data_IF_541009608427
#
_entry.id   IF_541009608427
#
_cell.length_a   1.000
_cell.length_b   1.000
_cell.length_c   1.000
_cell.angle_alpha   90.00
_cell.angle_beta   90.00
_cell.angle_gamma   90.00
#
_symmetry.space_group_name_H-M   'P 1'
#
loop_
_entity.id
_entity.type
_entity.pdbx_description
1 polymer ?
#
# COMPACT_ATOMS: atom_id res chain seq x y z
N UNK A 1 5.05 6.03 -14.24
CA UNK A 1 5.13 4.89 -13.74
C UNK A 1 3.69 4.60 -13.77
N UNK A 2 3.86 2.58 -13.86
CA UNK A 2 2.51 2.14 -14.65
C UNK A 2 1.31 1.55 -13.66
N UNK A 3 2.18 2.15 -12.04
CA UNK A 3 1.49 2.00 -10.62
C UNK A 3 2.01 3.11 -10.02
N UNK A 4 0.57 3.44 -9.26
CA UNK A 4 0.65 4.82 -8.68
C UNK A 4 -0.17 5.93 -9.11
N UNK A 5 0.10 7.21 -8.75
CA UNK A 5 -0.83 8.27 -8.89
C UNK A 5 -0.26 9.39 -10.13
N UNK A 6 -0.85 9.57 -11.47
CA UNK A 6 -0.49 9.90 -12.00
C UNK A 6 -1.78 10.96 -12.94
N UNK A 7 -1.35 11.88 -14.53
CA UNK A 7 -2.51 12.57 -14.93
C UNK A 7 -3.66 11.75 -15.21
N UNK A 8 -3.59 10.15 -15.55
CA UNK A 8 -4.37 9.42 -15.84
C UNK A 8 -5.00 8.57 -15.15
N UNK A 9 -4.64 8.16 -13.89
CA UNK A 9 -4.59 6.75 -13.02
C UNK A 9 -4.53 7.50 -11.61
N UNK A 10 -5.05 6.75 -10.55
CA UNK A 10 -5.30 6.82 -8.75
C UNK A 10 -4.92 5.80 -8.23
N UNK A 11 -3.77 5.89 -7.51
CA UNK A 11 -3.58 4.67 -7.09
C UNK A 11 -4.19 4.09 -5.86
N UNK A 12 -4.67 3.08 -5.87
CA UNK A 12 -6.26 1.80 -5.99
C UNK A 12 -6.88 1.58 -6.59
N UNK A 13 -7.00 2.14 -8.12
CA UNK A 13 -8.02 2.18 -9.32
C UNK A 13 -7.79 0.33 -9.88
N UNK A 14 -9.24 0.22 -10.15
CA UNK A 14 -8.90 -1.09 -10.63
C UNK A 14 -7.90 -1.49 -11.85
N UNK A 15 -7.35 -2.49 -11.85
CA UNK A 15 -5.89 -2.04 -13.36
C UNK A 15 -6.03 -3.15 -14.07
N UNK A 16 -7.11 -3.04 -15.17
CA UNK A 16 -7.08 -4.65 -16.42
C UNK A 16 -5.52 -5.31 -16.31
N UNK A 17 -5.04 -4.74 -16.54
CA UNK A 17 -3.34 -5.61 -17.08
C UNK A 17 -2.95 -5.78 -15.01
N UNK A 18 -3.08 -5.64 -14.08
CA UNK A 18 -2.55 -5.68 -12.45
C UNK A 18 -2.09 -7.23 -12.71
N UNK A 19 -0.48 -7.50 -12.20
CA UNK A 19 0.04 -8.64 -12.15
C UNK A 19 -0.36 -8.83 -10.90
N UNK A 20 -0.67 -10.55 -11.04
CA UNK A 20 -1.06 -11.02 -8.99
C UNK A 20 -0.45 -10.31 -7.90
N UNK A 21 0.98 -10.34 -7.71
CA UNK A 21 1.34 -9.45 -6.78
C UNK A 21 0.92 -8.37 -6.44
N UNK A 22 0.73 -7.29 -7.56
CA UNK A 22 -0.14 -5.85 -6.97
C UNK A 22 -1.42 -6.28 -6.72
N UNK A 23 -2.58 -6.95 -7.07
CA UNK A 23 -3.84 -7.43 -6.81
C UNK A 23 -3.19 -7.38 -5.83
N UNK A 24 -2.76 -8.31 -4.61
CA UNK A 24 -2.70 -8.65 -3.61
C UNK A 24 -1.78 -7.54 -2.65
N UNK A 25 -1.27 -6.63 -3.21
CA UNK A 25 -0.77 -5.42 -2.71
C UNK A 25 -1.92 -4.73 -2.19
N UNK A 26 -3.01 -4.68 -2.81
CA UNK A 26 -4.39 -3.55 -3.35
C UNK A 26 -4.98 -4.44 -2.25
N UNK A 27 -5.17 -5.35 -1.93
CA UNK A 27 -5.94 -5.88 -1.16
C UNK A 27 -5.65 -5.75 0.44
N UNK A 28 -4.43 -5.50 0.62
CA UNK A 28 -3.77 -4.84 1.83
C UNK A 28 -4.23 -3.08 1.86
N UNK A 29 -3.78 -2.66 0.52
CA UNK A 29 -4.28 -1.13 1.49
C UNK A 29 -5.43 -0.55 2.17
N UNK A 30 -6.89 -1.36 2.48
CA UNK A 30 -7.69 -0.77 3.50
C UNK A 30 -6.99 -0.96 5.07
N UNK A 31 -6.79 -2.13 5.42
CA UNK A 31 -6.20 -2.30 6.55
C UNK A 31 -5.35 -1.76 6.90
N UNK A 32 -3.98 -0.89 5.88
CA UNK A 32 -3.22 -0.17 6.25
C UNK A 32 -3.57 0.90 6.34
N UNK A 33 -4.23 1.79 5.50
CA UNK A 33 -5.33 3.02 5.42
C UNK A 33 -5.73 3.14 7.08
N UNK A 34 -6.56 2.15 7.55
CA UNK A 34 -7.19 1.85 8.97
C UNK A 34 -6.39 2.08 9.74
N UNK A 35 -4.84 1.23 9.74
CA UNK A 35 -4.30 1.62 10.98
C UNK A 35 -3.30 3.02 10.62
N UNK A 36 -3.39 3.74 9.58
CA UNK A 36 -2.12 5.07 9.57
C UNK A 36 -3.11 6.19 9.21
N UNK A 37 -1.67 7.14 9.97
CA UNK A 37 -2.33 8.42 9.36
C UNK A 37 -1.35 8.64 8.71
N UNK A 38 -1.84 10.33 7.79
CA UNK A 38 -0.81 11.16 6.91
C UNK A 38 0.07 12.41 7.52
N UNK A 39 0.84 12.70 7.74
CA UNK A 39 1.07 14.02 7.93
C UNK A 39 1.81 14.45 6.42
N UNK A 40 0.68 15.31 6.26
CA UNK A 40 1.04 15.86 4.66
C UNK A 40 2.31 16.61 4.27
N UNK A 41 2.70 15.98 3.74
CA UNK A 41 4.11 17.46 2.52
C UNK A 41 3.40 17.90 1.58
N UNK A 42 4.01 17.38 0.28
CA UNK A 42 3.39 17.68 -1.57
C UNK A 42 2.37 17.07 -1.67
N UNK A 43 1.14 15.65 -0.87
CA UNK A 43 -0.03 15.09 -0.77
C UNK A 43 0.20 14.58 -2.18
N UNK A 44 1.28 14.00 -2.98
CA UNK A 44 1.51 13.13 -4.01
C UNK A 44 1.52 11.86 -3.64
N UNK A 45 1.26 11.14 -2.25
CA UNK A 45 1.31 9.92 -2.17
C UNK A 45 -0.05 9.32 -0.64
N UNK A 46 -0.73 10.69 -0.93
CA UNK A 46 -1.61 10.75 0.06
C UNK A 46 -3.19 10.44 -0.80
N UNK A 47 -4.08 9.61 -0.27
CA UNK A 47 -5.51 9.78 -0.95
C UNK A 47 -6.14 10.76 -0.07
N UNK A 48 -6.81 11.69 -1.14
CA UNK A 48 -7.86 12.48 -0.82
C UNK A 48 -8.89 12.33 0.35
N UNK A 49 -9.75 11.07 -0.30
CA UNK A 49 -11.20 10.81 0.50
C UNK A 49 -10.39 9.37 1.31
N UNK A 50 -9.58 8.71 1.74
CA UNK A 50 -9.85 7.24 2.09
C UNK A 50 -8.18 7.36 2.70
N UNK A 51 -7.35 7.98 2.84
CA UNK A 51 -6.57 8.28 4.10
C UNK A 51 -6.98 9.16 5.15
N UNK A 52 -6.49 9.42 6.36
CA UNK A 52 -6.69 9.89 7.34
C UNK A 52 -5.65 10.84 7.25
N UNK A 53 -5.63 12.32 6.75
CA UNK A 53 -4.95 12.75 6.60
C UNK A 53 -5.22 14.51 7.26
N UNK A 54 -6.68 14.86 7.32
CA UNK A 54 -7.09 15.80 8.09
C UNK A 54 -8.26 15.05 9.12
N UNK A 55 -8.38 15.53 9.75
CA UNK A 55 -9.34 15.41 11.18
C UNK A 55 -9.19 14.34 12.20
N UNK A 56 -9.99 13.90 12.02
CA UNK A 56 -10.07 12.47 12.86
C UNK A 56 -10.18 11.08 12.19
N UNK A 57 -11.14 11.20 10.98
CA UNK A 57 -11.77 10.52 9.81
C UNK A 57 -11.20 10.29 8.74
N UNK A 58 -11.24 9.78 7.71
CA UNK A 58 -10.87 9.48 6.53
C UNK A 58 -12.25 10.47 6.06
N UNK A 59 -11.98 11.23 4.80
CA UNK A 59 -12.88 12.47 4.36
C UNK A 59 -14.09 11.55 4.05
N UNK A 60 -14.10 10.50 3.47
CA UNK A 60 -15.10 9.80 2.79
C UNK A 60 -16.17 8.79 4.27
N UNK A 61 -15.17 9.12 5.18
CA UNK A 61 -16.36 8.96 6.23
C UNK A 61 -16.79 9.57 7.46
N UNK A 62 -16.36 10.84 6.70
CA UNK A 62 -16.88 11.98 7.50
C UNK A 62 -17.84 13.26 6.68
N UNK A 63 -17.80 12.74 5.46
CA UNK A 63 -18.47 13.14 4.13
C UNK A 63 -19.24 12.32 3.50
N UNK A 64 -20.35 11.21 4.10
CA UNK A 64 -20.50 10.05 3.59
C UNK A 64 -21.68 10.26 1.84
N UNK A 65 -22.07 11.24 2.19
CA UNK A 65 -23.36 12.19 1.14
C UNK A 65 -22.50 12.63 -0.15
N UNK A 66 -21.47 13.56 0.34
CA UNK A 66 -21.03 13.94 -0.69
C UNK A 66 -19.69 13.00 -1.24
N UNK A 67 -19.04 11.87 -0.54
CA UNK A 67 -18.67 11.22 -1.29
C UNK A 67 -19.05 9.95 -2.42
N UNK A 68 -20.30 10.02 -2.05
CA UNK A 68 -21.57 9.17 -2.70
C UNK A 68 -21.14 9.89 -4.31
N UNK A 69 -21.15 10.72 -4.93
CA UNK A 69 -21.47 11.14 -5.64
C UNK A 69 -19.82 11.47 -6.33
N UNK A 70 -18.69 11.30 -5.77
CA UNK A 70 -17.38 11.20 -6.33
C UNK A 70 -17.08 10.16 -7.74
N UNK A 71 -16.56 11.15 -8.47
CA UNK A 71 -15.96 9.58 -9.58
C UNK A 71 -14.96 8.91 -9.50
N UNK A 72 -13.92 9.61 -8.17
CA UNK A 72 -12.36 9.49 -8.54
C UNK A 72 -12.22 9.78 -7.13
N UNK A 73 -12.67 8.48 -6.62
CA UNK A 73 -12.19 8.49 -5.03
C UNK A 73 -10.45 7.74 -4.64
N UNK A 74 -9.75 7.78 -5.29
CA UNK A 74 -8.78 7.66 -4.85
C UNK A 74 -7.77 8.72 -5.45
N UNK A 75 -8.23 9.70 -5.74
CA UNK A 75 -7.75 10.86 -6.28
C UNK A 75 -6.62 11.56 -5.00
N UNK A 76 -5.69 12.14 -5.44
CA UNK A 76 -4.57 12.13 -4.79
C UNK A 76 -4.83 13.84 -4.26
N UNK A 77 -4.57 13.96 -2.86
CA UNK A 77 -4.63 15.37 -1.56
C UNK A 77 -3.95 16.73 -2.76
N UNK A 78 -2.46 16.16 -3.71
CA UNK A 78 -2.13 16.56 -4.15
C UNK A 78 -3.22 17.57 -5.51
N UNK A 79 -3.33 16.48 -5.92
CA UNK A 79 -4.55 16.77 -7.19
C UNK A 79 -5.97 17.78 -6.69
N UNK A 80 -6.18 17.24 -5.79
CA UNK A 80 -7.83 18.23 -5.11
C UNK A 80 -7.35 19.49 -5.06
N UNK A 81 -6.50 19.32 -4.48
CA UNK A 81 -5.99 20.90 -3.64
C UNK A 81 -5.26 21.82 -4.54
N UNK A 82 -4.62 20.85 -5.61
CA UNK A 82 -4.40 22.07 -7.12
C UNK A 82 -4.90 23.17 -7.57
N UNK A 83 -6.43 23.73 -7.08
CA UNK A 83 -6.89 24.87 -7.68
C UNK A 83 -8.06 24.76 -5.98
N UNK A 84 -8.37 26.61 -5.67
CA UNK A 84 -9.08 26.72 -4.69
C UNK A 84 -10.19 26.18 -4.67
N UNK A 85 -10.94 25.91 -5.68
CA UNK A 85 -12.50 25.38 -5.80
C UNK A 85 -12.25 23.54 -6.03
N UNK A 86 -11.08 23.11 -5.14
CA UNK A 86 -11.15 21.59 -5.06
C UNK A 86 -11.22 20.74 -6.67
N UNK A 87 -10.42 20.39 -6.75
CA UNK A 87 -11.04 18.83 -7.95
C UNK A 87 -11.49 17.53 -7.62
N UNK A 88 -12.80 17.23 -6.68
CA UNK A 88 -13.30 16.28 -6.47
C UNK A 88 -13.91 15.34 -7.08
N UNK A 89 -13.69 15.63 -8.71
CA UNK A 89 -14.44 15.05 -10.06
C UNK A 89 -15.69 14.39 -9.50
N UNK A 90 -16.88 15.44 -9.24
CA UNK A 90 -18.11 14.89 -8.81
C UNK A 90 -19.04 14.89 -9.63
N UNK A 91 -19.74 14.10 -9.77
CA UNK A 91 -21.26 13.87 -11.18
C UNK A 91 -22.18 14.99 -10.72
N UNK A 92 -22.44 15.09 -11.74
CA UNK A 92 -23.46 16.13 -12.01
C UNK A 92 -24.98 15.54 -11.19
N UNK A 93 -25.07 16.83 -10.57
CA UNK A 93 -26.72 16.82 -9.21
C UNK A 93 -26.16 16.68 -7.87
N UNK A 94 -25.78 17.20 -7.36
CA UNK A 94 -25.58 17.16 -5.84
C UNK A 94 -26.80 17.06 -5.21
N UNK A 95 -27.00 16.40 -4.48
CA UNK A 95 -28.12 16.06 -3.24
C UNK A 95 -27.74 17.27 -2.53
N UNK A 96 -28.83 17.70 -1.92
CA UNK A 96 -28.69 18.77 -0.72
C UNK A 96 -27.74 18.80 0.55
N UNK A 97 -27.92 17.50 1.07
CA UNK A 97 -26.88 16.87 1.73
C UNK A 97 -25.52 16.74 1.45
N UNK A 98 -24.99 16.45 -0.15
CA UNK A 98 -23.81 16.53 -0.64
C UNK A 98 -23.40 17.94 -0.94
N UNK A 99 -24.26 18.34 -1.04
CA UNK A 99 -24.18 20.28 -1.22
C UNK A 99 -23.54 20.75 0.24
N UNK A 100 -24.16 20.39 1.51
CA UNK A 100 -23.81 20.60 2.81
C UNK A 100 -22.48 20.34 3.31
N UNK A 101 -22.57 19.29 2.72
CA UNK A 101 -21.29 18.95 3.35
C UNK A 101 -19.66 18.81 2.56
N UNK A 102 -20.23 19.83 1.15
CA UNK A 102 -18.89 20.13 0.56
C UNK A 102 -18.64 21.51 1.24
N UNK A 103 -19.77 22.49 1.71
CA UNK A 103 -19.29 23.33 2.20
C UNK A 103 -18.62 23.56 3.45
N UNK A 104 -18.59 22.39 4.39
CA UNK A 104 -18.01 21.56 5.82
C UNK A 104 -16.44 21.46 5.21
N UNK A 105 -16.52 20.54 4.07
CA UNK A 105 -15.02 20.07 3.66
C UNK A 105 -14.26 21.31 3.33
N UNK A 106 -15.06 22.12 2.49
CA UNK A 106 -14.01 22.91 1.84
C UNK A 106 -13.33 23.90 3.33
N UNK A 107 -14.69 24.32 4.20
CA UNK A 107 -14.12 24.88 5.25
C UNK A 107 -12.77 23.92 6.33
N UNK A 108 -13.15 23.16 6.22
CA UNK A 108 -12.44 21.73 7.33
C UNK A 108 -10.85 21.78 6.08
N UNK A 109 -10.92 21.83 4.31
CA UNK A 109 -9.59 21.70 4.18
C UNK A 109 -8.79 23.25 3.92
N UNK A 110 -9.45 24.43 3.75
CA UNK A 110 -9.15 25.54 3.63
C UNK A 110 -7.69 25.76 4.10
N UNK A 111 -7.53 25.29 5.63
CA UNK A 111 -6.36 25.67 6.11
C UNK A 111 -5.27 24.84 5.60
N UNK A 112 -5.64 23.69 4.76
CA UNK A 112 -4.71 22.79 4.31
C UNK A 112 -3.44 23.57 3.66
N UNK A 113 -1.88 23.78 3.53
CA UNK A 113 -0.75 24.10 2.56
C UNK A 113 -0.12 22.77 2.43
N UNK A 114 -0.09 22.68 0.93
CA UNK A 114 1.55 21.80 0.37
C UNK A 114 2.51 22.20 0.40
N UNK A 115 3.31 21.81 0.64
CA UNK A 115 5.06 21.82 0.96
C UNK A 115 5.40 21.28 -0.53
N UNK A 116 5.57 21.17 -1.16
CA UNK A 116 6.42 20.91 -2.49
C UNK A 116 7.23 20.20 -2.50
N UNK A 117 8.04 20.74 -1.61
CA UNK A 117 9.73 19.96 -1.31
C UNK A 117 10.10 19.07 -0.03
N UNK A 118 8.60 19.00 0.76
CA UNK A 118 8.36 18.14 1.61
C UNK A 118 7.77 16.58 0.98
N UNK A 119 8.00 15.22 1.28
CA UNK A 119 7.14 14.29 0.91
C UNK A 119 6.46 13.90 1.59
N UNK A 120 5.12 13.60 1.79
CA UNK A 120 4.34 12.76 2.87
C UNK A 120 4.98 11.58 3.41
N UNK A 121 4.41 11.86 4.85
CA UNK A 121 5.07 10.69 5.43
C UNK A 121 3.95 10.54 6.32
N UNK A 122 4.16 9.08 6.63
CA UNK A 122 2.84 8.31 7.45
C UNK A 122 3.08 7.71 8.29
N UNK A 123 2.44 7.84 9.66
CA UNK A 123 2.38 7.16 10.74
C UNK A 123 1.62 5.97 11.50
N UNK A 124 1.60 5.63 12.46
CA UNK A 124 0.62 4.45 13.02
C UNK A 124 0.15 5.49 13.78
N UNK A 125 -1.43 5.00 13.88
CA UNK A 125 -2.46 5.94 14.43
C UNK A 125 -2.01 6.01 16.36
N UNK A 126 -1.86 4.20 16.48
CA UNK A 126 -1.89 4.01 18.09
C UNK A 126 -0.65 4.57 18.90
N UNK A 127 0.54 4.84 17.93
CA UNK A 127 1.64 5.41 18.39
C UNK A 127 2.65 6.59 17.72
N UNK A 128 2.07 6.89 16.70
CA UNK A 128 2.33 8.34 16.11
C UNK A 128 3.92 8.25 15.25
N UNK A 129 4.68 6.97 15.56
CA UNK A 129 5.85 6.34 14.85
C UNK A 129 5.48 5.99 13.53
N UNK A 130 6.30 6.17 12.29
CA UNK A 130 6.48 5.83 11.21
C UNK A 130 6.44 4.33 10.62
N UNK A 131 5.26 3.77 10.03
CA UNK A 131 5.73 2.11 9.68
C UNK A 131 6.66 1.60 9.50
N UNK A 132 7.81 1.12 10.13
CA UNK A 132 9.14 0.36 10.05
C UNK A 132 8.88 -0.79 9.39
N UNK A 133 9.63 -1.17 8.25
CA UNK A 133 10.01 -3.03 8.12
C UNK A 133 9.82 -3.54 8.89
N UNK A 134 10.40 -3.11 10.66
CA UNK A 134 10.52 -4.35 11.51
C UNK A 134 9.03 -4.18 12.32
N UNK A 135 8.44 -3.00 12.36
CA UNK A 135 6.83 -3.49 12.96
C UNK A 135 5.86 -4.10 11.99
N UNK A 136 6.00 -4.06 10.64
CA UNK A 136 5.58 -4.43 9.60
C UNK A 136 5.25 -6.03 9.42
N UNK A 137 6.58 -6.27 9.80
CA UNK A 137 7.49 -7.56 10.07
C UNK A 137 6.58 -8.27 11.24
N UNK A 138 6.19 -7.72 12.49
CA UNK A 138 5.80 -8.05 13.99
C UNK A 138 3.96 -8.15 13.49
N UNK A 139 3.47 -7.96 12.91
CA UNK A 139 2.36 -8.37 12.78
C UNK A 139 2.14 -9.53 11.96
N UNK A 140 3.81 -10.48 11.45
CA UNK A 140 3.06 -11.61 10.31
C UNK A 140 3.19 -12.41 11.99
N UNK A 141 2.42 -13.82 10.82
CA UNK A 141 2.30 -14.94 11.93
C UNK A 141 3.35 -15.52 12.55
N UNK A 142 4.61 -15.42 12.27
CA UNK A 142 5.89 -16.31 12.36
C UNK A 142 6.92 -15.57 13.41
N UNK A 143 6.32 -13.68 13.74
CA UNK A 143 6.73 -13.07 14.70
C UNK A 143 8.36 -13.27 14.99
N UNK A 144 8.98 -13.15 13.70
CA UNK A 144 10.58 -13.17 13.54
C UNK A 144 11.66 -12.00 13.93
N UNK A 145 11.93 -12.47 15.43
CA UNK A 145 12.11 -11.03 16.06
C UNK A 145 13.93 -11.24 15.19
N UNK A 146 14.65 -12.54 14.65
CA UNK A 146 16.46 -12.32 14.63
C UNK A 146 15.95 -11.37 13.03
N UNK A 147 17.42 -10.65 12.79
CA UNK A 147 17.48 -9.71 11.62
C UNK A 147 17.25 -10.46 10.68
N UNK A 148 19.33 -11.52 10.51
CA UNK A 148 19.60 -12.11 10.15
C UNK A 148 18.78 -13.10 9.26
N UNK A 149 17.56 -13.77 10.03
CA UNK A 149 16.67 -14.71 9.33
C UNK A 149 15.62 -13.91 8.20
N UNK A 150 15.03 -13.11 9.09
CA UNK A 150 14.36 -11.66 8.50
C UNK A 150 14.89 -11.03 6.57
N UNK A 151 16.48 -10.71 7.35
CA UNK A 151 17.07 -10.47 5.62
C UNK A 151 16.86 -11.31 4.92
N UNK A 152 17.47 -12.96 5.19
CA UNK A 152 17.49 -13.92 4.41
C UNK A 152 16.53 -14.65 3.54
N UNK A 153 15.15 -14.26 3.80
CA UNK A 153 13.91 -14.55 3.99
C UNK A 153 13.49 -13.50 2.71
N UNK A 154 13.22 -12.62 2.92
CA UNK A 154 13.21 -10.96 2.10
C UNK A 154 13.97 -10.97 0.97
N UNK A 155 15.58 -11.33 1.56
CA UNK A 155 16.07 -11.32 0.04
C UNK A 155 15.71 -12.68 -0.80
N UNK A 156 15.25 -13.58 -0.67
CA UNK A 156 14.79 -14.88 -1.08
C UNK A 156 13.50 -14.49 -1.72
N UNK A 157 12.44 -13.64 -1.07
CA UNK A 157 11.64 -13.24 -2.09
C UNK A 157 11.55 -12.35 -3.15
N UNK A 158 12.75 -10.96 -2.45
CA UNK A 158 13.30 -10.03 -3.79
C UNK A 158 13.74 -10.69 -5.07
N UNK A 159 14.30 -12.10 -4.43
CA UNK A 159 15.31 -12.84 -5.75
C UNK A 159 14.37 -13.32 -7.04
N UNK A 160 13.52 -13.81 -5.96
CA UNK A 160 12.41 -14.74 -7.36
C UNK A 160 11.38 -14.02 -7.86
N UNK A 161 11.39 -12.73 -7.15
CA UNK A 161 10.55 -11.39 -7.90
C UNK A 161 11.34 -10.76 -9.38
N UNK A 162 12.49 -10.78 -8.97
CA UNK A 162 13.33 -10.19 -9.82
C UNK A 162 13.67 -11.37 -11.11
N UNK A 163 13.78 -12.52 -10.26
CA UNK A 163 13.80 -13.57 -11.61
C UNK A 163 12.47 -13.76 -12.36
N UNK A 164 11.47 -13.30 -11.62
CA UNK A 164 10.31 -13.58 -12.96
C UNK A 164 10.05 -12.26 -13.94
N UNK A 165 10.00 -10.60 -12.97
CA UNK A 165 10.37 -9.80 -13.58
C UNK A 165 11.27 -9.82 -14.99
N UNK A 166 12.93 -10.63 -14.59
CA UNK A 166 13.41 -10.91 -15.67
C UNK A 166 13.09 -12.08 -16.87
N UNK A 167 12.65 -12.49 -16.48
CA UNK A 167 11.75 -13.75 -17.64
C UNK A 167 10.55 -13.03 -18.51
N UNK A 168 9.59 -12.24 -17.63
CA UNK A 168 9.16 -11.66 -18.64
C UNK A 168 9.47 -10.51 -19.43
N UNK A 169 10.96 -9.65 -18.89
CA UNK A 169 11.46 -8.90 -19.96
C UNK A 169 11.81 -9.57 -20.69
N UNK A 170 13.20 -10.39 -20.76
CA UNK A 170 13.74 -11.04 -21.87
C UNK A 170 13.21 -12.40 -22.23
N UNK A 171 12.37 -13.27 -21.92
CA UNK A 171 11.96 -14.30 -22.36
C UNK A 171 10.42 -14.53 -22.43
N UNK A 172 9.90 -13.20 -22.50
CA UNK A 172 8.44 -13.20 -22.71
C UNK A 172 7.75 -14.34 -21.66
N UNK A 173 8.16 -14.16 -20.89
CA UNK A 173 7.39 -15.49 -19.72
C UNK A 173 6.47 -14.75 -18.93
N UNK A 174 5.65 -14.93 -18.61
CA UNK A 174 4.54 -14.78 -17.05
C UNK A 174 4.24 -15.79 -16.55
N UNK A 175 5.02 -15.22 -15.29
CA UNK A 175 5.17 -16.57 -14.23
C UNK A 175 3.88 -16.24 -12.99
N UNK A 176 3.24 -17.36 -12.98
CA UNK A 176 2.06 -17.23 -11.80
C UNK A 176 2.77 -17.38 -10.21
N UNK A 177 1.60 -16.48 -9.10
CA UNK A 177 2.49 -16.11 -7.78
C UNK A 177 2.79 -17.65 -7.48
N UNK A 178 1.97 -18.77 -7.80
CA UNK A 178 2.32 -20.24 -7.23
C UNK A 178 3.72 -20.62 -7.98
N UNK A 179 4.30 -20.06 -8.57
CA UNK A 179 5.53 -20.74 -9.60
C UNK A 179 6.48 -19.79 -8.41
N UNK A 180 6.45 -18.39 -8.04
CA UNK A 180 7.03 -17.75 -7.51
C UNK A 180 7.03 -18.13 -6.23
N UNK A 181 6.13 -18.61 -5.36
CA UNK A 181 6.11 -19.31 -4.18
C UNK A 181 6.64 -20.43 -3.84
N UNK A 182 6.29 -21.18 -4.91
CA UNK A 182 7.35 -22.93 -4.91
C UNK A 182 8.82 -22.70 -5.00
N UNK A 183 9.19 -21.49 -5.57
CA UNK A 183 10.83 -21.56 -5.80
C UNK A 183 11.39 -20.56 -4.42
N UNK A 184 10.42 -19.56 -3.98
CA UNK A 184 10.79 -19.07 -2.79
C UNK A 184 10.84 -20.38 -1.91
N UNK A 185 10.02 -21.21 -1.66
CA UNK A 185 10.28 -22.80 -0.69
C UNK A 185 11.43 -23.17 -1.27
N UNK A 186 12.13 -23.18 -2.55
CA UNK A 186 12.58 -24.55 -2.84
C UNK A 186 14.20 -23.68 -2.14
N UNK A 187 14.36 -22.29 -2.87
CA UNK A 187 15.30 -21.35 -2.58
C UNK A 187 15.70 -21.41 -1.22
N UNK A 188 14.86 -21.18 -0.46
CA UNK A 188 15.16 -20.62 1.28
C UNK A 188 15.40 -22.39 1.79
N UNK A 189 15.02 -23.56 1.50
CA UNK A 189 15.20 -24.44 1.89
C UNK A 189 16.94 -24.64 1.78
N UNK A 190 17.15 -24.50 0.43
CA UNK A 190 18.61 -24.29 0.11
C UNK A 190 19.32 -23.61 0.78
N UNK A 191 18.70 -22.24 0.98
CA UNK A 191 19.38 -20.98 1.89
C UNK A 191 19.58 -21.43 3.12
N UNK A 192 18.87 -22.43 3.97
CA UNK A 192 18.87 -22.78 5.38
C UNK A 192 20.29 -23.65 5.62
N UNK A 193 20.75 -24.18 4.59
CA UNK A 193 22.29 -24.89 5.12
C UNK A 193 22.94 -23.80 5.24
N UNK A 194 23.03 -22.50 4.93
CA UNK A 194 24.19 -21.68 5.35
C UNK A 194 24.18 -21.25 6.29
N UNK A 195 23.10 -21.68 7.49
CA UNK A 195 22.94 -21.40 8.90
C UNK A 195 23.58 -21.93 9.70
N UNK A 196 24.34 -21.69 10.48
CA UNK A 196 25.60 -22.01 11.30
C UNK A 196 24.74 -22.23 12.44
N UNK A 197 23.55 -22.52 13.04
CA UNK A 197 22.81 -23.15 14.08
C UNK A 197 21.61 -23.64 13.70
N UNK A 198 21.79 -25.35 14.37
CA UNK A 198 20.19 -25.88 13.81
C UNK A 198 19.21 -24.91 14.32
N UNK A 199 19.09 -24.22 15.24
CA UNK A 199 17.94 -23.59 15.35
C UNK A 199 17.62 -22.57 14.22
N UNK A 200 18.56 -21.34 13.83
CA UNK A 200 17.96 -20.43 12.26
C UNK A 200 17.99 -21.81 11.31
N UNK A 201 18.27 -23.00 11.09
CA UNK A 201 18.07 -23.40 9.95
C UNK A 201 16.59 -23.61 10.38
N UNK A 202 16.39 -24.35 11.48
CA UNK A 202 14.62 -24.70 11.73
C UNK A 202 13.66 -23.22 11.43
N UNK A 203 14.00 -22.66 11.80
CA UNK A 203 13.25 -21.25 11.22
C UNK A 203 13.35 -20.87 10.09
N UNK A 204 14.26 -20.90 8.86
CA UNK A 204 13.80 -20.75 7.80
C UNK A 204 13.28 -21.88 7.04
N UNK A 205 13.71 -23.32 7.15
CA UNK A 205 12.52 -23.87 7.21
C UNK A 205 11.27 -23.68 7.63
N UNK A 206 10.80 -23.11 8.27
CA UNK A 206 9.89 -23.00 8.72
C UNK A 206 8.97 -21.81 8.09
N UNK A 207 9.94 -21.14 7.56
CA UNK A 207 9.70 -19.94 6.43
C UNK A 207 9.07 -20.30 5.39
N UNK A 208 10.14 -21.42 4.71
CA UNK A 208 10.34 -22.11 3.53
C UNK A 208 8.15 -22.89 3.34
N UNK A 209 7.59 -23.69 4.66
CA UNK A 209 6.98 -24.38 4.64
C UNK A 209 5.62 -23.58 4.35
N UNK A 210 5.95 -22.00 4.70
CA UNK A 210 4.46 -21.34 4.63
C UNK A 210 4.38 -20.30 3.20
N UNK A 211 5.55 -20.59 2.30
CA UNK A 211 5.01 -20.55 0.78
C UNK A 211 4.47 -21.77 0.09
N UNK A 212 4.80 -22.97 0.77
CA UNK A 212 4.09 -24.23 0.10
C UNK A 212 3.17 -24.12 0.80
N UNK A 213 2.28 -23.65 1.74
CA UNK A 213 0.79 -23.46 2.60
C UNK A 213 0.10 -22.72 1.13
N UNK A 214 1.08 -21.40 0.65
CA UNK A 214 0.82 -20.36 0.10
C UNK A 214 -0.14 -21.25 -1.58
N UNK A 215 0.75 -22.25 -1.91
CA UNK A 215 0.12 -23.01 -3.28
C UNK A 215 -0.56 -24.11 -2.86
N UNK A 216 -0.85 -24.34 -1.79
CA UNK A 216 -2.14 -25.31 -2.10
C UNK A 216 -3.57 -24.74 -1.50
#
# INVERSE_FOLDING_TARGET
>A
MQYGWNEVRDFGDEMVNMTPIWKDIYTLLPSFRDETKVLLGNGKMTSFWLDLWCGSLPLANTFPALFSHVTRPNASVARVLSTPELLLSLRSRLTGAARRELLELQALVSPAMLDNDVSDARIFRHNQKPPTTKQLWLANPFLEAKQNIRTTVLTCVLWNVWKCRNAKVFRSKDESNLQIAARCHEDLLLWSHRSNTVIDKDKLVGWSSFFLEAVG
#
